data_IF_293298532313
#
_entry.id   IF_293298532313
#
_cell.length_a   1.000
_cell.length_b   1.000
_cell.length_c   1.000
_cell.angle_alpha   90.00
_cell.angle_beta   90.00
_cell.angle_gamma   90.00
#
_symmetry.space_group_name_H-M   'P 1'
#
loop_
_entity.id
_entity.type
_entity.pdbx_description
1 polymer ?
#
# COMPACT_ATOMS: atom_id res chain seq x y z
N UNK A 1 1.57 -22.26 34.73
CA UNK A 1 -0.07 -21.33 34.40
C UNK A 1 0.01 -20.21 33.73
N UNK A 2 -0.83 -19.55 33.93
CA UNK A 2 -1.34 -18.32 33.23
C UNK A 2 -0.10 -17.29 33.91
N UNK A 3 -0.32 -17.43 35.07
CA UNK A 3 0.08 -16.39 36.12
C UNK A 3 1.99 -16.19 35.47
N UNK A 4 2.65 -17.55 35.57
CA UNK A 4 4.04 -17.99 35.69
C UNK A 4 4.66 -17.48 34.10
N UNK A 5 3.26 -17.68 33.38
CA UNK A 5 3.62 -17.26 31.79
C UNK A 5 3.68 -15.24 31.48
N UNK A 6 2.94 -15.53 31.90
CA UNK A 6 2.80 -13.72 32.20
C UNK A 6 4.16 -12.97 32.71
N UNK A 7 4.27 -13.59 34.11
CA UNK A 7 5.71 -13.17 34.53
C UNK A 7 6.85 -13.12 33.66
N UNK A 8 6.91 -14.24 33.16
CA UNK A 8 8.06 -14.64 32.21
C UNK A 8 8.33 -13.63 31.26
N UNK A 9 6.97 -13.05 30.44
CA UNK A 9 6.95 -12.42 29.08
C UNK A 9 7.25 -11.03 29.74
N UNK A 10 6.94 -10.57 31.09
CA UNK A 10 7.24 -9.01 31.70
C UNK A 10 8.52 -9.06 31.90
N UNK A 11 9.46 -9.98 32.74
CA UNK A 11 10.52 -10.60 32.92
C UNK A 11 11.39 -10.78 31.93
N UNK A 12 10.95 -10.95 30.24
CA UNK A 12 11.14 -10.32 29.08
C UNK A 12 11.59 -8.95 28.74
N UNK A 13 10.30 -8.37 29.38
CA UNK A 13 9.98 -6.92 28.14
C UNK A 13 9.35 -7.00 27.52
N UNK A 14 8.35 -8.22 27.01
CA UNK A 14 7.64 -8.44 26.41
C UNK A 14 6.18 -7.47 26.18
N UNK A 15 5.76 -7.70 27.15
CA UNK A 15 4.79 -7.40 27.99
C UNK A 15 4.62 -6.11 28.98
N UNK A 16 3.98 -4.88 29.25
CA UNK A 16 3.96 -4.29 30.21
C UNK A 16 2.23 -3.95 31.14
N UNK A 17 2.93 -3.63 32.64
CA UNK A 17 1.48 -3.42 33.18
C UNK A 17 1.10 -2.02 32.61
N UNK A 18 -0.42 -1.86 31.84
CA UNK A 18 -0.90 -0.89 31.47
C UNK A 18 -2.35 -0.30 32.55
N UNK A 19 -2.34 -0.97 33.44
CA UNK A 19 -2.92 -0.31 34.32
C UNK A 19 -4.20 -1.36 34.79
N UNK A 20 -5.25 -1.21 35.60
CA UNK A 20 -6.34 -1.99 35.94
C UNK A 20 -7.83 -1.85 35.16
N UNK A 21 -8.03 -2.82 35.23
CA UNK A 21 -9.81 -2.62 34.82
C UNK A 21 -10.65 -1.90 36.20
N UNK A 22 -11.17 -1.08 35.82
CA UNK A 22 -12.65 -0.68 36.95
C UNK A 22 -13.42 -1.81 37.31
N UNK A 23 -13.44 -1.92 39.05
CA UNK A 23 -13.88 -2.85 39.61
C UNK A 23 -15.30 -2.71 39.70
N UNK A 24 -15.94 -4.01 39.44
CA UNK A 24 -17.07 -4.07 39.83
C UNK A 24 -17.31 -4.50 40.64
N UNK A 25 -16.86 -4.71 41.92
CA UNK A 25 -16.89 -5.45 43.00
C UNK A 25 -16.36 -6.72 43.16
N UNK A 26 -14.43 -6.40 42.69
CA UNK A 26 -14.03 -7.53 42.89
C UNK A 26 -12.76 -7.16 43.13
N UNK A 27 -11.66 -8.15 43.42
CA UNK A 27 -10.15 -7.74 43.11
C UNK A 27 -10.38 -7.05 41.32
N UNK A 28 -9.65 -6.04 41.50
CA UNK A 28 -9.02 -5.18 39.89
C UNK A 28 -8.43 -6.33 39.46
N UNK A 29 -8.49 -6.56 38.00
CA UNK A 29 -7.69 -7.20 37.13
C UNK A 29 -6.68 -6.47 36.38
N UNK A 30 -5.58 -6.63 36.07
CA UNK A 30 -4.69 -6.07 35.75
C UNK A 30 -4.62 -6.08 34.07
N UNK A 31 -4.10 -5.17 33.42
CA UNK A 31 -4.51 -5.07 32.38
C UNK A 31 -2.83 -5.17 31.66
N UNK A 32 -2.64 -6.06 30.72
CA UNK A 32 -0.89 -6.28 30.04
C UNK A 32 -1.68 -5.84 28.93
N UNK A 33 -0.61 -4.93 28.15
CA UNK A 33 0.07 -4.65 26.48
C UNK A 33 1.33 -5.15 26.46
N UNK A 34 1.43 -5.68 25.06
CA UNK A 34 2.56 -5.91 24.53
C UNK A 34 3.27 -4.36 24.51
N UNK A 35 4.70 -4.87 24.59
CA UNK A 35 5.99 -3.45 24.53
C UNK A 35 6.38 -3.22 23.10
N UNK A 36 5.57 -2.11 22.20
CA UNK A 36 5.77 -2.30 21.01
C UNK A 36 6.72 -1.94 19.97
N UNK A 37 7.76 -1.95 20.99
CA UNK A 37 8.78 -1.35 20.40
C UNK A 37 10.09 -2.72 21.00
N UNK A 38 9.43 -3.74 21.28
CA UNK A 38 10.20 -5.05 21.91
C UNK A 38 10.88 -5.60 20.50
N UNK A 39 10.53 -5.44 19.22
CA UNK A 39 10.65 -5.89 18.01
C UNK A 39 10.29 -4.67 17.30
N UNK A 40 10.84 -4.86 16.01
CA UNK A 40 10.74 -3.60 14.99
C UNK A 40 11.29 -4.56 13.31
N UNK A 41 10.48 -4.33 12.99
CA UNK A 41 10.71 -4.58 11.00
C UNK A 41 11.13 -3.30 10.11
N UNK A 42 11.45 -3.77 8.99
CA UNK A 42 12.25 -2.50 8.14
C UNK A 42 10.94 -3.06 7.00
N UNK A 43 10.65 -1.76 6.38
CA UNK A 43 9.74 -1.74 4.83
C UNK A 43 10.63 -1.05 4.02
N UNK A 44 10.89 -1.86 3.00
CA UNK A 44 11.66 -1.51 1.92
C UNK A 44 10.87 -1.66 0.29
N UNK A 45 10.23 0.00 0.17
CA UNK A 45 9.37 0.76 -1.01
C UNK A 45 10.60 0.90 -1.85
N UNK A 46 10.50 -0.10 -3.40
CA UNK A 46 11.19 0.27 -4.30
C UNK A 46 9.91 1.09 -5.57
N UNK A 47 10.13 2.06 -6.27
CA UNK A 47 9.21 2.76 -7.16
C UNK A 47 10.20 3.10 -8.55
N UNK A 48 9.46 2.78 -9.51
CA UNK A 48 10.66 3.15 -11.01
C UNK A 48 11.39 4.29 -10.33
N UNK A 49 11.35 5.82 -9.27
CA UNK A 49 11.90 7.12 -9.12
C UNK A 49 12.12 6.93 -7.76
N UNK A 50 11.65 6.54 -7.02
CA UNK A 50 12.11 6.50 -5.25
C UNK A 50 12.37 5.53 -4.18
N UNK A 51 13.10 5.36 -3.66
CA UNK A 51 13.15 4.78 -2.65
C UNK A 51 13.07 4.88 -1.47
N UNK A 52 12.22 4.26 -0.63
CA UNK A 52 11.50 4.61 0.89
C UNK A 52 12.14 3.54 1.48
N UNK A 53 13.30 3.76 2.77
CA UNK A 53 13.15 2.95 3.94
C UNK A 53 12.51 3.40 5.07
N UNK A 54 11.88 2.81 6.30
CA UNK A 54 10.93 2.29 7.09
C UNK A 54 11.15 1.72 7.96
N UNK A 55 11.41 2.06 8.87
CA UNK A 55 11.27 1.67 10.49
C UNK A 55 9.87 1.15 11.16
N UNK A 56 9.65 0.54 11.47
CA UNK A 56 8.26 0.19 12.10
C UNK A 56 8.15 -0.56 13.71
N UNK A 57 7.60 -0.42 14.50
CA UNK A 57 7.44 -1.39 15.79
C UNK A 57 6.17 -2.29 15.51
N UNK A 58 5.86 -3.00 16.60
CA UNK A 58 4.81 -3.90 16.52
C UNK A 58 3.61 -3.09 16.70
N UNK A 59 3.49 -2.08 16.96
CA UNK A 59 2.03 -1.47 17.24
C UNK A 59 1.97 -1.05 15.69
N UNK A 60 2.63 -1.02 14.35
CA UNK A 60 2.93 -0.35 13.25
C UNK A 60 2.64 1.26 13.30
N UNK A 61 3.88 1.38 14.34
CA UNK A 61 4.39 3.10 14.89
C UNK A 61 5.41 3.14 13.64
N UNK A 62 5.56 4.42 12.79
CA UNK A 62 6.62 4.87 12.49
C UNK A 62 7.75 4.94 13.09
N UNK A 63 8.96 4.46 13.70
CA UNK A 63 9.77 4.77 14.54
C UNK A 63 10.76 5.72 13.42
N UNK A 64 10.96 5.57 11.92
CA UNK A 64 11.99 6.29 11.32
C UNK A 64 11.82 5.95 9.67
N UNK A 65 12.13 7.04 9.13
CA UNK A 65 11.50 6.72 7.51
C UNK A 65 12.35 7.53 6.60
N UNK A 66 13.01 7.13 6.04
CA UNK A 66 13.86 7.63 4.79
C UNK A 66 13.22 7.74 3.17
N UNK A 67 12.51 8.81 2.35
CA UNK A 67 12.08 8.98 1.16
C UNK A 67 13.07 9.70 0.32
N UNK A 68 13.71 8.62 -0.46
CA UNK A 68 14.72 9.38 -1.34
C UNK A 68 14.46 9.46 -2.80
N UNK A 69 14.71 10.32 -4.02
CA UNK A 69 14.30 10.58 -5.37
C UNK A 69 15.95 9.87 -6.22
N UNK A 70 15.75 8.88 -5.92
CA UNK A 70 16.40 7.78 -6.91
C UNK A 70 15.89 6.58 -8.24
N UNK A 71 16.29 6.86 -9.01
CA UNK A 71 15.25 5.68 -10.45
C UNK A 71 15.71 4.52 -9.66
N UNK A 72 15.18 3.47 -9.78
CA UNK A 72 15.60 2.14 -10.16
C UNK A 72 16.52 1.97 -10.88
N UNK A 73 17.98 1.10 -10.66
CA UNK A 73 18.71 0.59 -11.29
C UNK A 73 19.25 -0.83 -10.46
N UNK A 74 19.11 -1.75 -11.52
CA UNK A 74 20.06 -2.99 -11.20
C UNK A 74 21.47 -2.77 -11.09
N UNK A 75 22.02 -2.31 -10.29
CA UNK A 75 23.17 -1.81 -10.15
C UNK A 75 23.82 -1.73 -8.59
N UNK A 76 25.26 -2.32 -8.84
CA UNK A 76 25.72 -2.13 -7.40
C UNK A 76 25.83 -1.17 -6.70
N UNK A 77 25.88 0.37 -7.68
CA UNK A 77 25.86 1.57 -6.97
C UNK A 77 24.62 2.13 -5.69
N UNK A 78 23.24 1.50 -7.06
CA UNK A 78 22.04 1.24 -6.50
C UNK A 78 21.56 0.67 -5.04
N UNK A 79 22.19 -0.32 -4.89
CA UNK A 79 22.27 -1.61 -3.84
C UNK A 79 22.87 -0.98 -2.78
N UNK A 80 24.23 -0.36 -2.58
CA UNK A 80 25.23 0.72 -2.29
C UNK A 80 24.79 1.61 -1.36
N UNK A 81 23.96 1.89 -2.34
CA UNK A 81 22.94 3.17 -1.39
C UNK A 81 21.81 2.84 -0.80
N UNK A 82 21.19 1.46 -0.81
CA UNK A 82 20.23 1.23 -0.25
C UNK A 82 20.56 0.26 0.81
N UNK A 83 21.84 0.06 0.90
CA UNK A 83 22.32 -0.65 2.00
C UNK A 83 22.94 0.58 2.96
N UNK A 84 23.50 1.55 2.53
CA UNK A 84 23.99 2.42 3.38
C UNK A 84 22.96 3.12 4.35
N UNK A 85 21.70 3.65 3.40
CA UNK A 85 20.68 4.38 4.20
C UNK A 85 19.85 3.64 5.11
N UNK A 86 19.40 1.59 4.38
CA UNK A 86 19.13 0.39 5.41
C UNK A 86 19.96 0.74 6.66
N UNK A 87 21.31 0.50 6.59
CA UNK A 87 22.20 0.40 7.63
C UNK A 87 21.91 1.57 8.86
N UNK A 88 22.13 2.89 8.14
CA UNK A 88 21.77 4.21 9.04
C UNK A 88 20.40 4.11 9.57
N UNK A 89 19.63 3.91 9.16
CA UNK A 89 18.76 3.88 10.01
C UNK A 89 18.31 2.54 11.21
N UNK A 90 18.71 1.47 10.87
CA UNK A 90 18.93 0.41 11.74
C UNK A 90 20.00 1.04 13.28
N UNK A 91 20.88 1.47 12.74
CA UNK A 91 21.88 1.50 13.44
C UNK A 91 21.47 2.67 14.47
N UNK A 92 21.03 4.19 14.04
CA UNK A 92 20.42 4.84 14.70
C UNK A 92 18.81 4.87 15.90
N UNK A 93 18.65 3.94 15.61
CA UNK A 93 16.93 3.47 16.29
C UNK A 93 16.85 1.76 17.41
N UNK A 94 18.11 0.92 16.86
CA UNK A 94 18.23 -0.58 17.21
C UNK A 94 19.41 -0.35 17.51
N UNK A 95 19.81 -0.67 19.14
CA UNK A 95 21.28 -0.88 19.71
C UNK A 95 21.35 -2.77 19.48
N UNK A 96 20.24 -3.51 19.81
CA UNK A 96 20.11 -5.02 19.41
C UNK A 96 19.68 -5.30 18.49
N UNK A 97 20.21 -5.67 17.32
CA UNK A 97 19.83 -5.65 15.94
C UNK A 97 19.36 -7.28 16.24
N UNK A 98 19.29 -8.42 16.93
CA UNK A 98 18.44 -9.12 17.59
C UNK A 98 17.08 -8.93 17.87
N UNK A 99 16.71 -7.87 17.62
CA UNK A 99 15.25 -7.00 17.71
C UNK A 99 14.85 -6.84 16.46
N UNK A 100 15.51 -6.86 15.10
CA UNK A 100 14.80 -6.89 13.99
C UNK A 100 14.30 -8.16 14.03
N UNK A 101 12.91 -7.79 13.30
CA UNK A 101 12.56 -9.38 12.91
C UNK A 101 12.61 -9.71 11.77
N UNK A 102 12.89 -8.68 10.38
CA UNK A 102 13.13 -9.05 8.93
C UNK A 102 12.34 -8.23 8.09
N UNK A 103 12.72 -8.07 6.89
CA UNK A 103 12.63 -6.67 5.74
C UNK A 103 11.53 -7.46 5.09
N UNK A 104 10.61 -6.70 4.74
CA UNK A 104 9.52 -6.69 3.19
C UNK A 104 9.91 -5.38 2.00
N UNK A 105 10.16 -6.21 1.18
CA UNK A 105 10.66 -5.35 -0.03
C UNK A 105 9.37 -5.52 -1.08
N UNK A 106 8.71 -4.28 -0.89
CA UNK A 106 7.53 -4.10 -1.96
C UNK A 106 8.28 -3.51 -3.23
N UNK A 107 7.90 -4.01 -4.44
CA UNK A 107 8.23 -4.15 -5.80
C UNK A 107 6.59 -4.07 -6.34
N UNK A 108 6.86 -2.89 -7.73
CA UNK A 108 5.60 -2.95 -8.17
C UNK A 108 5.83 -4.32 -9.89
N UNK A 109 5.50 -5.31 -8.81
CA UNK A 109 6.17 -6.77 -9.89
C UNK A 109 5.35 -7.97 -9.15
N UNK A 110 4.57 -8.95 -9.82
CA UNK A 110 3.70 -9.77 -9.45
C UNK A 110 4.70 -11.06 -8.81
N UNK A 111 4.68 -11.16 -7.81
CA UNK A 111 5.70 -12.15 -6.69
C UNK A 111 5.32 -13.49 -6.59
N UNK A 112 6.08 -14.26 -6.90
CA UNK A 112 5.37 -15.87 -6.48
C UNK A 112 5.48 -16.04 -5.19
N UNK A 113 5.05 -17.15 -4.62
CA UNK A 113 3.96 -17.98 -3.46
C UNK A 113 5.72 -18.51 -2.42
N UNK A 114 6.90 -17.93 -3.11
CA UNK A 114 7.83 -17.95 -2.13
C UNK A 114 8.46 -16.60 -1.64
N UNK A 115 7.89 -15.67 -1.93
CA UNK A 115 8.34 -14.45 -1.63
C UNK A 115 9.49 -14.04 -2.18
N UNK A 116 10.24 -15.07 -3.02
CA UNK A 116 11.31 -14.57 -3.52
C UNK A 116 11.63 -14.17 -5.20
N UNK A 117 10.93 -14.80 -5.80
CA UNK A 117 10.63 -15.34 -7.28
C UNK A 117 10.02 -13.72 -7.45
N UNK A 118 10.41 -13.33 -8.59
CA UNK A 118 9.96 -12.00 -9.67
C UNK A 118 9.63 -13.17 -10.79
N UNK A 119 7.95 -13.16 -10.61
CA UNK A 119 7.43 -13.61 -11.90
C UNK A 119 7.19 -12.94 -13.04
N UNK A 120 6.67 -11.65 -12.89
CA UNK A 120 6.59 -10.78 -13.91
C UNK A 120 6.60 -9.33 -13.41
N UNK A 121 7.31 -8.35 -14.68
CA UNK A 121 7.48 -7.28 -13.65
C UNK A 121 7.31 -5.91 -15.09
N UNK A 122 7.06 -5.03 -15.36
CA UNK A 122 7.13 -3.88 -16.11
C UNK A 122 7.19 -2.84 -16.48
N UNK A 123 7.42 -2.28 -14.67
CA UNK A 123 7.05 -1.08 -14.46
C UNK A 123 8.34 -0.63 -14.19
N UNK A 124 9.34 -1.74 -13.52
CA UNK A 124 11.13 -1.34 -13.45
C UNK A 124 11.36 -2.47 -14.13
N UNK A 125 12.93 -2.56 -14.63
CA UNK A 125 13.35 -3.37 -15.47
C UNK A 125 13.97 -4.18 -14.04
N UNK A 126 13.42 -5.62 -13.46
CA UNK A 126 14.16 -6.60 -12.70
C UNK A 126 14.15 -7.87 -13.66
N UNK A 127 15.76 -8.71 -13.04
CA UNK A 127 15.84 -9.81 -13.27
C UNK A 127 15.86 -10.85 -13.04
N UNK A 128 15.72 -11.80 -13.04
CA UNK A 128 15.23 -13.14 -12.62
C UNK A 128 16.32 -13.34 -11.83
N UNK A 129 17.33 -12.70 -11.05
CA UNK A 129 18.31 -12.94 -10.06
C UNK A 129 18.17 -12.24 -9.71
N UNK A 130 16.95 -11.04 -8.99
CA UNK A 130 16.98 -9.92 -8.29
C UNK A 130 17.45 -10.25 -6.81
N UNK A 131 16.64 -11.14 -6.44
CA UNK A 131 16.47 -11.71 -5.30
C UNK A 131 17.79 -12.21 -4.56
N UNK A 132 18.84 -12.91 -5.21
CA UNK A 132 19.84 -13.44 -5.23
C UNK A 132 21.01 -11.83 -5.45
N UNK A 133 20.72 -10.98 -6.24
CA UNK A 133 21.13 -9.58 -6.28
C UNK A 133 21.13 -8.70 -4.92
N UNK A 134 19.82 -8.86 -3.81
CA UNK A 134 19.55 -8.19 -3.48
C UNK A 134 20.81 -9.02 -1.80
N UNK A 135 20.61 -10.09 -2.14
CA UNK A 135 21.58 -10.81 -1.16
C UNK A 135 22.99 -10.52 -0.72
N UNK A 136 23.35 -9.78 -1.82
CA UNK A 136 24.89 -9.21 -1.44
C UNK A 136 25.44 -8.49 -0.60
N UNK A 137 23.58 -7.14 -0.41
CA UNK A 137 23.61 -6.08 0.55
C UNK A 137 23.18 -6.24 1.83
N UNK A 138 21.88 -7.12 1.74
CA UNK A 138 21.25 -7.40 2.47
C UNK A 138 21.33 -8.42 3.66
N UNK A 139 21.53 -8.58 4.93
CA UNK A 139 22.13 -9.81 5.54
C UNK A 139 21.03 -10.58 6.29
N UNK A 140 19.90 -9.77 6.61
CA UNK A 140 19.02 -9.51 7.18
C UNK A 140 17.93 -10.74 6.20
N UNK A 141 16.81 -11.56 7.22
CA UNK A 141 16.09 -11.95 6.42
C UNK A 141 15.22 -11.35 5.53
N UNK A 142 14.78 -11.43 4.51
CA UNK A 142 13.66 -10.83 3.56
C UNK A 142 12.75 -10.98 2.87
N UNK A 143 11.94 -10.38 2.56
CA UNK A 143 10.87 -11.30 1.57
C UNK A 143 10.03 -10.52 0.59
N UNK A 144 10.11 -10.34 -0.77
CA UNK A 144 9.70 -9.43 -1.77
C UNK A 144 8.08 -10.00 -1.45
N UNK A 145 7.21 -8.33 -2.09
CA UNK A 145 6.23 -8.34 -2.18
C UNK A 145 5.54 -7.40 -3.12
N UNK A 146 4.21 -7.68 -3.70
CA UNK A 146 3.95 -6.25 -4.64
C UNK A 146 3.12 -5.14 -4.04
N UNK A 147 3.68 -3.84 -4.92
CA UNK A 147 3.70 -2.98 -3.96
C UNK A 147 1.77 -2.37 -3.39
N UNK A 148 1.05 -2.92 -4.59
CA UNK A 148 -0.23 -2.37 -4.55
C UNK A 148 -0.71 -3.40 -3.42
N UNK A 149 -0.08 -4.71 -3.28
CA UNK A 149 -0.48 -5.67 -2.35
C UNK A 149 -0.20 -5.39 -0.59
N UNK A 150 1.14 -4.92 -0.67
CA UNK A 150 1.77 -4.08 0.72
C UNK A 150 0.76 -2.89 1.01
N UNK A 151 0.88 -2.02 -0.04
CA UNK A 151 -0.16 -0.79 0.25
C UNK A 151 -1.90 -1.13 0.83
N UNK A 152 -2.01 -2.35 0.09
CA UNK A 152 -3.91 -2.58 0.37
C UNK A 152 -3.85 -3.17 2.14
N UNK A 153 -2.58 -4.14 2.10
CA UNK A 153 -2.78 -4.72 3.41
C UNK A 153 -2.42 -3.67 4.40
N UNK A 154 -1.76 -2.71 4.57
CA UNK A 154 -1.31 -1.80 5.36
C UNK A 154 -2.71 -0.76 6.05
N UNK A 155 -3.65 -0.47 4.48
CA UNK A 155 -4.95 0.29 5.08
C UNK A 155 -5.84 -0.73 5.88
N UNK A 156 -5.59 -2.24 5.61
CA UNK A 156 -6.42 -2.98 6.00
C UNK A 156 -6.28 -3.31 7.78
N UNK A 157 -4.87 -3.25 7.82
CA UNK A 157 -4.91 -3.07 9.54
C UNK A 157 -4.65 -1.91 10.12
N UNK A 158 -4.96 -0.34 8.89
CA UNK A 158 -4.62 0.43 10.01
C UNK A 158 -6.39 0.86 10.48
N UNK A 159 -6.79 0.41 9.77
CA UNK A 159 -8.28 1.00 9.13
C UNK A 159 -8.92 -0.13 10.14
N UNK A 160 -8.81 -1.35 10.55
CA UNK A 160 -9.34 -2.17 11.36
C UNK A 160 -10.22 -3.33 10.88
N UNK A 161 -9.93 -3.28 9.44
CA UNK A 161 -11.15 -3.74 8.68
C UNK A 161 -11.14 -5.55 8.45
N UNK A 162 -12.06 -5.69 9.65
CA UNK A 162 -12.35 -7.27 9.81
C UNK A 162 -13.19 -7.87 8.48
N UNK A 163 -13.71 -7.41 7.78
CA UNK A 163 -14.23 -7.77 6.21
C UNK A 163 -13.52 -7.75 5.25
N UNK A 164 -13.99 -8.04 4.10
CA UNK A 164 -13.64 -8.27 3.04
C UNK A 164 -13.34 -6.79 2.27
N UNK A 165 -12.32 -6.25 1.52
CA UNK A 165 -12.01 -4.63 1.35
C UNK A 165 -11.20 -5.19 -0.02
N UNK A 166 -11.50 -3.88 -0.93
CA UNK A 166 -10.66 -3.84 -2.19
C UNK A 166 -10.23 -2.35 -1.85
N UNK A 167 -8.64 -2.80 -2.38
CA UNK A 167 -8.31 -1.36 -2.22
C UNK A 167 -7.35 -1.16 -3.52
N UNK A 168 -7.30 0.37 -4.31
CA UNK A 168 -7.27 0.22 -5.40
C UNK A 168 -5.86 1.59 -5.22
N UNK A 169 -5.12 1.35 -5.58
CA UNK A 169 -3.65 2.32 -5.27
C UNK A 169 -3.39 2.74 -6.97
N UNK A 170 -3.94 3.94 -6.64
CA UNK A 170 -4.36 5.12 -8.15
C UNK A 170 -2.68 5.95 -7.76
N UNK A 171 -1.87 5.41 -8.58
CA UNK A 171 -0.75 5.73 -8.25
C UNK A 171 0.13 6.16 -10.58
N UNK A 172 1.35 6.00 -10.03
CA UNK A 172 1.90 6.18 -11.51
C UNK A 172 1.37 4.91 -12.38
N UNK A 173 0.94 4.20 -12.29
CA UNK A 173 0.02 2.94 -12.38
C UNK A 173 -0.95 2.82 -11.30
N UNK A 174 -1.72 1.92 -12.24
CA UNK A 174 -3.35 1.73 -11.14
C UNK A 174 -2.55 0.22 -10.86
N UNK A 175 -2.60 -0.27 -9.23
CA UNK A 175 -2.62 -1.26 -9.18
C UNK A 175 -3.60 -1.42 -8.35
N UNK A 176 -3.59 -2.92 -7.41
CA UNK A 176 -4.97 -3.27 -6.75
C UNK A 176 -4.88 -4.27 -5.83
N UNK A 177 -5.70 -4.19 -4.40
CA UNK A 177 -5.64 -5.59 -3.83
C UNK A 177 -6.54 -5.97 -3.30
N UNK A 178 -7.31 -7.36 -3.08
CA UNK A 178 -8.30 -7.59 -2.56
C UNK A 178 -7.79 -8.68 -1.13
N UNK A 179 -8.68 -8.02 -0.03
CA UNK A 179 -8.33 -8.57 1.33
C UNK A 179 -9.76 -8.88 1.45
N UNK A 180 -9.54 -10.13 2.46
CA UNK A 180 -10.66 -11.00 3.28
C UNK A 180 -10.04 -10.88 4.64
N UNK A 181 -10.85 -10.00 5.27
CA UNK A 181 -10.35 -9.67 6.53
C UNK A 181 -8.55 -8.85 6.58
N UNK A 182 -7.83 -10.14 7.26
CA UNK A 182 -6.25 -9.40 7.09
C UNK A 182 -5.45 -10.09 6.47
N UNK A 183 -5.73 -10.76 5.23
CA UNK A 183 -5.66 -11.88 4.21
C UNK A 183 -5.46 -11.25 3.05
N UNK A 184 -4.24 -11.35 1.94
CA UNK A 184 -4.50 -11.05 0.62
C UNK A 184 -5.27 -12.18 -0.11
N UNK A 185 -6.36 -11.97 -0.80
CA UNK A 185 -6.41 -12.87 -1.82
C UNK A 185 -5.49 -12.48 -3.04
N UNK A 186 -4.51 -13.07 -3.17
CA UNK A 186 -3.79 -13.42 -4.51
C UNK A 186 -3.60 -14.08 -5.92
N UNK A 187 -4.92 -14.88 -5.34
CA UNK A 187 -5.70 -16.04 -6.63
C UNK A 187 -4.34 -17.04 -6.74
N UNK A 188 -4.84 -17.96 -7.78
CA UNK A 188 -3.96 -19.06 -7.97
C UNK A 188 -2.88 -18.47 -8.41
N UNK A 189 -2.38 -17.74 -9.29
CA UNK A 189 -1.16 -17.18 -9.91
C UNK A 189 -0.32 -16.13 -9.75
N UNK A 190 -0.82 -15.94 -8.23
CA UNK A 190 -0.58 -14.53 -7.53
C UNK A 190 -1.03 -13.31 -8.41
N UNK A 191 -1.86 -13.41 -9.26
CA UNK A 191 -2.76 -12.46 -10.43
C UNK A 191 -3.93 -11.37 -9.68
N UNK A 192 -4.23 -11.84 -8.51
CA UNK A 192 -5.63 -11.43 -7.61
C UNK A 192 -5.10 -9.62 -7.46
N UNK A 193 -5.91 -8.54 -8.14
CA UNK A 193 -6.25 -7.83 -7.42
C UNK A 193 -5.30 -6.60 -8.83
N UNK A 194 -5.05 -7.39 -9.93
CA UNK A 194 -4.44 -6.77 -11.10
C UNK A 194 -5.62 -5.83 -11.79
N UNK A 195 -6.40 -5.41 -10.66
CA UNK A 195 -7.47 -4.34 -11.71
C UNK A 195 -6.86 -3.36 -12.22
N UNK A 196 -6.07 -2.65 -11.98
CA UNK A 196 -5.54 -1.43 -13.55
C UNK A 196 -5.80 -2.14 -14.60
N UNK A 197 -5.69 -3.67 -15.11
CA UNK A 197 -5.71 -4.12 -16.00
C UNK A 197 -7.29 -4.77 -16.92
N UNK A 198 -8.24 -4.25 -15.67
CA UNK A 198 -9.43 -4.59 -15.98
C UNK A 198 -9.95 -3.63 -16.91
N UNK A 199 -10.54 -3.92 -18.23
CA UNK A 199 -11.06 -3.16 -19.30
C UNK A 199 -12.51 -2.20 -19.51
N UNK A 200 -12.10 -1.34 -19.04
CA UNK A 200 -13.33 -0.61 -18.47
C UNK A 200 -13.70 0.74 -19.86
N UNK A 201 -13.32 0.71 -20.73
CA UNK A 201 -13.36 1.11 -21.91
C UNK A 201 -12.98 0.60 -23.51
N UNK A 202 -13.86 -0.29 -24.10
CA UNK A 202 -13.22 -1.79 -24.31
C UNK A 202 -12.93 -0.51 -26.30
N UNK A 203 -11.96 -0.81 -26.78
CA UNK A 203 -11.20 -0.28 -27.84
C UNK A 203 -10.32 0.79 -27.41
N UNK A 204 -10.14 1.13 -26.39
CA UNK A 204 -9.72 2.61 -25.84
C UNK A 204 -8.47 2.81 -25.94
N UNK A 205 -7.86 3.99 -24.83
CA UNK A 205 -6.79 4.26 -24.83
C UNK A 205 -5.72 2.67 -24.69
N UNK A 206 -4.47 2.61 -25.15
CA UNK A 206 -3.70 1.72 -25.08
C UNK A 206 -2.80 2.04 -23.85
N UNK A 207 -3.22 0.67 -23.04
CA UNK A 207 -1.81 0.54 -21.80
C UNK A 207 -0.48 0.21 -21.94
N UNK A 208 -0.16 0.32 -21.09
CA UNK A 208 1.60 -0.18 -21.48
C UNK A 208 1.45 -1.49 -21.15
N UNK A 209 0.61 -2.07 -20.97
CA UNK A 209 0.53 -4.15 -20.83
C UNK A 209 0.19 -4.62 -22.22
N UNK A 210 0.38 -3.55 -23.43
CA UNK A 210 0.02 -4.39 -24.74
C UNK A 210 -1.79 -4.01 -25.60
N UNK A 211 -2.08 -4.38 -24.58
CA UNK A 211 -4.18 -4.36 -24.48
C UNK A 211 -4.30 -2.94 -24.81
N UNK A 212 -6.05 -2.40 -24.94
CA UNK A 212 -6.17 -1.19 -24.73
C UNK A 212 -7.72 -1.39 -23.84
N UNK A 213 -8.01 -0.12 -23.39
CA UNK A 213 -9.16 0.10 -22.44
C UNK A 213 -9.06 -0.19 -21.23
N UNK A 214 -7.53 -0.50 -20.97
CA UNK A 214 -7.63 -0.66 -19.29
C UNK A 214 -7.95 0.43 -18.45
N UNK A 215 -8.38 0.28 -17.14
CA UNK A 215 -8.43 1.09 -15.89
C UNK A 215 -7.07 1.72 -15.83
N UNK A 216 -6.02 1.69 -16.05
CA UNK A 216 -5.10 2.20 -15.62
C UNK A 216 -4.46 2.96 -16.73
N UNK A 217 -4.95 2.71 -18.16
CA UNK A 217 -4.72 4.27 -19.25
C UNK A 217 -5.78 5.17 -19.29
N UNK A 218 -6.40 5.37 -18.05
CA UNK A 218 -7.33 6.78 -17.85
C UNK A 218 -7.17 6.77 -16.50
N UNK A 219 -7.00 5.86 -15.55
CA UNK A 219 -6.96 6.25 -13.92
C UNK A 219 -5.57 6.10 -13.37
N UNK A 220 -4.61 6.00 -13.81
CA UNK A 220 -2.89 6.31 -13.43
C UNK A 220 -2.97 8.00 -13.32
N UNK A 221 -2.00 8.25 -12.44
CA UNK A 221 -1.96 9.96 -12.16
C UNK A 221 -1.17 10.71 -13.25
N UNK A 222 -0.49 9.63 -14.20
CA UNK A 222 -0.14 10.75 -15.28
C UNK A 222 -1.28 10.71 -16.19
N UNK A 223 -2.73 10.65 -16.44
CA UNK A 223 -3.62 10.96 -16.75
C UNK A 223 -4.26 12.42 -16.75
N UNK A 224 -3.53 12.22 -14.92
CA UNK A 224 -4.08 13.80 -14.49
C UNK A 224 -2.99 14.69 -14.64
N UNK A 225 -1.84 14.78 -14.82
CA UNK A 225 -0.91 15.26 -14.96
C UNK A 225 -0.06 15.47 -16.41
N UNK A 226 -0.58 15.65 -17.22
CA UNK A 226 0.04 15.54 -18.38
C UNK A 226 -0.12 17.10 -19.13
N UNK A 227 -0.87 18.04 -18.06
CA UNK A 227 -0.98 19.29 -18.57
C UNK A 227 -0.02 19.70 -17.62
N UNK A 228 0.41 19.62 -16.11
CA UNK A 228 1.40 19.48 -15.28
C UNK A 228 2.41 19.21 -15.35
N UNK A 229 3.04 18.73 -16.08
CA UNK A 229 4.37 17.95 -16.94
C UNK A 229 4.81 17.33 -15.71
N UNK A 230 3.95 16.27 -15.21
CA UNK A 230 4.00 15.21 -14.00
C UNK A 230 3.77 15.96 -12.88
N UNK A 231 3.47 16.75 -12.03
CA UNK A 231 3.06 17.56 -11.03
C UNK A 231 1.76 17.52 -10.58
N UNK A 232 1.40 16.52 -9.75
CA UNK A 232 0.12 16.54 -9.24
C UNK A 232 -0.57 17.32 -8.04
N UNK A 233 0.64 17.93 -7.71
CA UNK A 233 0.15 18.92 -6.72
C UNK A 233 -0.46 20.02 -7.04
N UNK A 234 0.53 20.87 -8.06
CA UNK A 234 0.11 21.16 -8.81
C UNK A 234 -1.31 21.38 -9.94
N UNK A 235 -1.62 19.66 -9.96
CA UNK A 235 -2.66 20.03 -10.76
C UNK A 235 -3.58 19.80 -9.92
N UNK A 236 -4.22 19.45 -8.29
CA UNK A 236 -5.11 19.85 -7.89
C UNK A 236 -4.98 21.43 -7.04
N UNK A 237 -3.79 22.06 -7.02
CA UNK A 237 -4.16 23.67 -6.40
C UNK A 237 -4.82 24.50 -7.56
N UNK A 238 -4.40 23.85 -8.92
CA UNK A 238 -5.34 24.50 -9.71
C UNK A 238 -6.40 24.07 -9.79
N UNK A 239 -6.89 22.81 -10.12
CA UNK A 239 -8.10 22.24 -9.77
C UNK A 239 -9.06 22.84 -8.63
N UNK A 240 -8.51 23.25 -7.68
CA UNK A 240 -9.08 23.91 -6.37
C UNK A 240 -9.82 25.03 -6.72
N UNK A 241 -8.91 26.11 -7.36
CA UNK A 241 -9.17 27.31 -7.78
C UNK A 241 -10.62 27.45 -8.66
N UNK A 242 -10.59 26.24 -9.36
CA UNK A 242 -12.15 26.35 -10.39
C UNK A 242 -12.13 27.35 -11.37
N UNK A 243 -10.91 27.67 -12.00
CA UNK A 243 -11.02 28.65 -13.44
C UNK A 243 -10.33 27.65 -14.53
N UNK A 244 -9.94 26.92 -14.37
CA UNK A 244 -8.99 26.41 -15.68
C UNK A 244 -10.03 25.38 -16.23
N UNK A 245 -10.68 25.58 -17.19
CA UNK A 245 -11.85 24.33 -17.50
C UNK A 245 -11.39 23.67 -18.17
N UNK A 246 -10.21 23.47 -18.99
CA UNK A 246 -9.18 22.35 -19.50
C UNK A 246 -8.82 21.20 -18.09
N UNK A 247 -8.48 21.24 -17.10
CA UNK A 247 -8.08 20.97 -16.03
C UNK A 247 -9.62 20.05 -15.08
N UNK A 248 -10.50 21.00 -15.31
CA UNK A 248 -11.69 20.16 -14.57
C UNK A 248 -12.74 19.65 -15.67
N UNK A 249 -12.43 19.65 -16.90
CA UNK A 249 -12.57 18.15 -17.80
C UNK A 249 -11.59 17.09 -17.70
N UNK A 250 -10.14 17.39 -17.78
CA UNK A 250 -9.75 16.04 -17.36
C UNK A 250 -9.73 15.33 -15.95
N UNK A 251 -10.48 15.94 -14.99
CA UNK A 251 -10.65 15.71 -13.81
C UNK A 251 -11.95 14.84 -13.73
N UNK A 252 -13.03 15.47 -14.16
CA UNK A 252 -14.20 15.16 -14.77
C UNK A 252 -14.60 13.79 -15.05
N UNK A 253 -13.50 13.60 -16.56
CA UNK A 253 -13.23 12.06 -17.57
C UNK A 253 -12.56 11.15 -16.71
N UNK A 254 -11.64 11.43 -15.78
CA UNK A 254 -10.84 10.39 -14.52
C UNK A 254 -11.58 10.29 -13.82
N UNK A 255 -12.68 11.16 -13.43
CA UNK A 255 -13.80 10.28 -12.12
C UNK A 255 -14.75 9.69 -12.64
N UNK A 256 -15.21 10.02 -13.75
CA UNK A 256 -16.32 8.98 -14.66
C UNK A 256 -15.83 7.82 -14.97
N UNK A 257 -14.69 7.52 -15.34
CA UNK A 257 -13.98 5.98 -15.45
C UNK A 257 -13.62 5.52 -14.32
N UNK A 258 -13.07 5.80 -13.14
CA UNK A 258 -13.13 5.81 -11.80
C UNK A 258 -14.66 4.66 -11.72
N UNK A 259 -14.93 5.76 -11.64
CA UNK A 259 -16.18 5.56 -11.34
C UNK A 259 -16.82 4.01 -11.63
N UNK A 260 -16.74 3.85 -13.44
CA UNK A 260 -17.04 2.38 -14.24
C UNK A 260 -16.32 1.47 -13.29
N UNK A 261 -15.12 1.89 -12.96
CA UNK A 261 -14.42 0.42 -12.03
C UNK A 261 -14.55 0.40 -10.56
N UNK A 262 -14.51 1.36 -9.90
CA UNK A 262 -15.50 1.12 -8.51
C UNK A 262 -16.71 0.36 -8.85
N UNK A 263 -17.84 0.93 -9.51
CA UNK A 263 -19.04 0.15 -9.43
C UNK A 263 -18.85 -1.58 -9.82
N UNK A 264 -18.13 -1.60 -11.13
CA UNK A 264 -17.31 -3.51 -11.41
C UNK A 264 -16.94 -3.66 -10.05
N UNK A 265 -16.03 -3.44 -9.65
CA UNK A 265 -15.52 -3.98 -8.23
C UNK A 265 -15.81 -4.45 -7.13
N UNK A 266 -17.30 -3.00 -7.09
CA UNK A 266 -18.84 -3.39 -6.25
C UNK A 266 -19.47 -4.43 -6.28
N UNK A 267 -19.84 -4.55 -7.38
CA UNK A 267 -20.59 -5.61 -7.88
C UNK A 267 -20.21 -6.53 -7.97
N UNK A 268 -18.44 -6.89 -7.93
CA UNK A 268 -17.55 -8.03 -8.21
C UNK A 268 -17.62 -8.63 -6.87
N UNK A 269 -17.69 -7.65 -5.96
CA UNK A 269 -16.76 -8.46 -4.48
C UNK A 269 -18.00 -8.06 -3.35
N UNK A 270 -18.31 -7.28 -3.59
CA UNK A 270 -19.63 -6.71 -2.57
C UNK A 270 -19.23 -6.31 -1.18
N UNK A 271 -18.28 -5.27 -1.13
CA UNK A 271 -17.41 -5.05 -0.31
C UNK A 271 -16.76 -3.72 -0.16
N UNK A 272 -16.57 -2.80 0.54
CA UNK A 272 -16.23 -1.63 0.83
C UNK A 272 -14.73 -1.46 -0.29
N UNK A 273 -14.79 -0.33 -0.55
CA UNK A 273 -13.56 -0.31 -1.81
C UNK A 273 -12.79 1.13 -1.32
N UNK A 274 -11.19 0.84 -0.91
CA UNK A 274 -10.34 2.24 -0.64
C UNK A 274 -9.76 2.57 -1.83
N UNK A 275 -9.70 4.03 -1.87
CA UNK A 275 -9.16 4.68 -3.06
C UNK A 275 -7.69 5.48 -2.40
N UNK A 276 -6.60 4.53 -2.62
CA UNK A 276 -5.51 5.40 -2.21
C UNK A 276 -4.41 5.35 -3.11
N UNK A 277 -3.21 5.47 -2.76
CA UNK A 277 -1.63 5.87 -3.37
C UNK A 277 -1.99 7.33 -4.04
N UNK A 278 -0.87 7.76 -4.91
CA UNK A 278 -0.43 8.97 -4.46
C UNK A 278 -1.60 10.18 -5.47
N UNK A 279 -2.64 9.90 -5.85
CA UNK A 279 -4.33 10.72 -6.12
C UNK A 279 -5.21 10.21 -5.26
N UNK A 280 -5.28 9.29 -4.56
CA UNK A 280 -6.11 9.15 -3.64
C UNK A 280 -5.85 10.04 -2.17
N UNK A 281 -4.65 10.53 -1.87
CA UNK A 281 -4.23 11.36 -0.63
C UNK A 281 -4.80 12.79 -1.45
N UNK A 282 -5.57 12.91 -1.99
CA UNK A 282 -6.31 14.47 -2.75
C UNK A 282 -7.82 14.42 -2.91
N UNK A 283 -8.28 12.86 -2.72
CA UNK A 283 -9.52 12.27 -3.33
C UNK A 283 -10.20 12.92 -1.99
N UNK A 284 -9.78 13.11 -0.74
CA UNK A 284 -11.21 13.68 0.31
C UNK A 284 -11.81 14.66 0.07
N UNK A 285 -11.28 15.49 -0.68
CA UNK A 285 -12.25 16.36 -1.01
C UNK A 285 -13.11 16.28 -2.16
N UNK A 286 -13.23 15.99 -2.55
CA UNK A 286 -13.60 15.12 -3.96
C UNK A 286 -14.51 13.67 -3.71
N UNK A 287 -14.59 13.57 -2.59
CA UNK A 287 -15.00 12.31 -2.08
C UNK A 287 -16.48 12.04 -2.32
N UNK A 288 -17.08 13.11 -1.82
CA UNK A 288 -18.70 12.93 -2.02
C UNK A 288 -19.42 13.07 -3.46
N UNK A 289 -18.34 13.88 -3.78
CA UNK A 289 -19.20 14.07 -5.27
C UNK A 289 -18.42 12.69 -6.78
N UNK A 290 -17.39 12.56 -6.09
CA UNK A 290 -17.59 11.10 -6.62
C UNK A 290 -18.16 9.91 -6.29
N UNK A 291 -18.60 9.65 -4.81
CA UNK A 291 -20.00 8.78 -4.36
C UNK A 291 -21.17 9.00 -4.97
N UNK A 292 -21.21 9.95 -5.69
CA UNK A 292 -22.89 10.90 -6.25
C UNK A 292 -22.57 10.00 -7.35
N UNK A 293 -21.42 10.19 -8.63
CA UNK A 293 -20.95 9.46 -9.50
C UNK A 293 -21.29 8.18 -9.67
N UNK A 294 -20.66 7.01 -8.51
CA UNK A 294 -20.44 6.08 -8.59
C UNK A 294 -21.97 5.53 -8.13
N UNK A 295 -22.76 5.91 -7.23
CA UNK A 295 -24.21 5.52 -6.53
C UNK A 295 -24.80 5.33 -8.38
N UNK A 296 -24.87 6.24 -9.25
CA UNK A 296 -25.54 6.16 -10.17
C UNK A 296 -25.36 5.51 -11.63
N UNK A 297 -24.28 4.70 -11.28
CA UNK A 297 -23.78 3.37 -11.91
C UNK A 297 -24.31 2.31 -11.14
N UNK A 298 -25.10 2.60 -9.88
CA UNK A 298 -25.22 1.26 -9.09
C UNK A 298 -26.37 1.03 -9.01
N UNK A 299 -27.42 0.17 -9.33
CA UNK A 299 -29.05 -0.02 -9.23
C UNK A 299 -29.02 -0.42 -7.43
N UNK A 300 -28.58 -1.09 -6.59
CA UNK A 300 -28.34 -1.75 -5.29
C UNK A 300 -28.01 -0.80 -4.27
N UNK A 301 -27.43 0.38 -4.72
CA UNK A 301 -26.34 1.22 -3.63
C UNK A 301 -27.82 2.54 -2.88
N UNK A 302 -27.59 2.86 -1.98
CA UNK A 302 -28.94 3.67 -1.78
C UNK A 302 -27.48 5.41 -2.06
N UNK A 303 -26.06 5.24 -1.47
CA UNK A 303 -25.25 6.04 -1.07
C UNK A 303 -23.82 5.27 -1.74
N UNK A 304 -22.47 6.41 -1.18
CA UNK A 304 -21.45 5.57 -1.81
C UNK A 304 -20.78 5.57 -0.94
N UNK A 305 -21.03 5.11 0.63
CA UNK A 305 -20.63 4.90 1.97
C UNK A 305 -19.79 4.07 2.04
N UNK A 306 -19.58 2.80 0.80
CA UNK A 306 -18.78 1.73 0.83
C UNK A 306 -17.00 2.07 0.25
N UNK A 307 -17.14 3.47 -0.27
CA UNK A 307 -15.89 4.08 -0.77
C UNK A 307 -15.81 4.89 -0.04
N UNK A 308 -14.01 4.36 0.09
CA UNK A 308 -13.19 5.35 1.39
C UNK A 308 -12.13 5.72 0.79
#
# INVERSE_FOLDING_TARGET
TTTRNLNALQEEGMIENAGEFESTGGRKATIYQCVSNYRCAVGIDITRNHLTIVLIDLALNIIDSKRMRIPFRETHEYFSILQEEFEAIVSANIADRSRLLGIGISLPAIIGEDHKTVTYATVIPLSLNIYSFFSNYIHEPYLFFNDANSAGLAESWKGDYTDSVVYLSLSSSVGGAYMNGRSIHAGDNNRGGEFGHITIVPHGKRCYCGRNGCLDAYCNANALTDFTEGNLKEFFEILKFGKNKGIINIFNEYMENLAIAVNSLRMCFDCDIILGGNVGAYMSDYLDDFRKKAVKLNPFEKDGSYIQ
#
